data_IF_207341292284
#
_entry.id   IF_207341292284
#
_cell.length_a   1.000
_cell.length_b   1.000
_cell.length_c   1.000
_cell.angle_alpha   90.00
_cell.angle_beta   90.00
_cell.angle_gamma   90.00
#
_symmetry.space_group_name_H-M   'P 1'
#
loop_
_entity.id
_entity.type
_entity.pdbx_description
1 polymer ?
#
# COMPACT_ATOMS: atom_id res chain seq x y z
N UNK A 1 -24.89 -13.27 22.46
CA UNK A 1 -24.22 -12.78 21.28
C UNK A 1 -25.31 -13.66 20.34
N UNK A 2 -25.88 -13.46 20.23
CA UNK A 2 -26.94 -14.90 18.58
C UNK A 2 -26.00 -14.74 17.44
N UNK A 3 -26.04 -16.25 16.68
CA UNK A 3 -25.55 -16.45 15.62
C UNK A 3 -25.61 -15.19 14.47
N UNK A 4 -26.54 -14.41 14.15
CA UNK A 4 -26.72 -13.23 13.30
C UNK A 4 -25.93 -12.08 13.54
N UNK A 5 -25.59 -12.23 14.53
CA UNK A 5 -24.25 -10.86 14.53
C UNK A 5 -23.06 -11.26 13.99
N UNK A 6 -22.47 -12.89 14.14
CA UNK A 6 -21.28 -13.58 13.43
C UNK A 6 -21.84 -13.47 12.19
N UNK A 7 -23.04 -13.80 11.49
CA UNK A 7 -23.18 -13.67 9.82
C UNK A 7 -22.87 -12.59 9.41
N UNK A 8 -23.48 -11.52 10.31
CA UNK A 8 -23.47 -9.69 9.77
C UNK A 8 -22.26 -9.02 9.98
N UNK A 9 -20.87 -9.63 11.02
CA UNK A 9 -19.74 -9.34 10.64
C UNK A 9 -18.79 -10.30 9.24
N UNK A 10 -19.10 -11.76 9.05
CA UNK A 10 -18.57 -12.04 8.11
C UNK A 10 -19.12 -11.40 6.45
N UNK A 11 -20.43 -10.79 5.97
CA UNK A 11 -20.97 -10.38 5.10
C UNK A 11 -20.12 -9.13 5.18
N UNK A 12 -19.95 -7.92 6.48
CA UNK A 12 -19.27 -6.54 6.28
C UNK A 12 -17.52 -6.82 5.80
N UNK A 13 -17.42 -8.39 5.86
CA UNK A 13 -15.70 -8.61 5.78
C UNK A 13 -15.95 -8.91 4.63
N UNK A 14 -16.66 -9.68 3.81
CA UNK A 14 -16.75 -10.00 2.49
C UNK A 14 -16.66 -8.76 1.63
N UNK A 15 -18.02 -8.19 1.94
CA UNK A 15 -18.16 -6.91 1.42
C UNK A 15 -17.17 -6.06 0.98
N UNK A 16 -16.12 -5.40 2.30
CA UNK A 16 -14.86 -4.97 2.00
C UNK A 16 -13.48 -5.83 1.09
N UNK A 17 -13.70 -7.34 1.14
CA UNK A 17 -13.06 -7.89 0.36
C UNK A 17 -13.45 -7.67 -1.16
N UNK A 18 -14.58 -8.13 -1.22
CA UNK A 18 -15.11 -8.11 -2.53
C UNK A 18 -15.00 -6.70 -2.98
N UNK A 19 -14.65 -5.70 -2.82
CA UNK A 19 -14.22 -4.27 -3.17
C UNK A 19 -12.94 -4.37 -4.43
N UNK A 20 -13.55 -3.80 -5.40
CA UNK A 20 -12.46 -3.58 -6.57
C UNK A 20 -11.81 -2.47 -6.18
N UNK A 21 -11.51 -1.35 -5.80
CA UNK A 21 -11.42 0.17 -5.37
C UNK A 21 -9.74 -0.48 -5.31
N UNK A 22 -9.18 -1.06 -4.25
CA UNK A 22 -7.95 -1.50 -3.94
C UNK A 22 -6.63 -1.97 -4.74
N UNK A 23 -7.53 -2.52 -5.74
CA UNK A 23 -6.68 -3.21 -7.14
C UNK A 23 -6.74 -1.96 -7.76
N UNK A 24 -7.97 -1.41 -8.04
CA UNK A 24 -8.01 0.13 -9.01
C UNK A 24 -6.62 1.58 -8.14
N UNK A 25 -6.70 1.73 -6.86
CA UNK A 25 -5.71 2.31 -6.60
C UNK A 25 -4.25 1.96 -6.35
N UNK A 26 -4.12 0.44 -6.37
CA UNK A 26 -3.05 -0.26 -6.43
C UNK A 26 -2.26 0.12 -8.15
N UNK A 27 -3.15 -0.15 -9.20
CA UNK A 27 -2.29 0.22 -10.20
C UNK A 27 -2.67 1.41 -10.68
N UNK A 28 -3.00 2.29 -10.09
CA UNK A 28 -2.95 4.22 -10.26
C UNK A 28 -1.74 4.16 -9.50
N UNK A 29 -1.16 3.87 -7.77
CA UNK A 29 0.02 4.11 -7.78
C UNK A 29 1.13 3.47 -8.62
N UNK A 30 1.17 2.27 -9.33
CA UNK A 30 2.15 1.59 -10.00
C UNK A 30 2.48 2.97 -11.40
N UNK A 31 1.12 2.83 -11.82
CA UNK A 31 1.59 4.31 -12.90
C UNK A 31 2.18 5.77 -12.66
N UNK A 32 1.38 6.13 -11.70
CA UNK A 32 2.42 7.45 -10.77
C UNK A 32 3.69 6.83 -10.69
N UNK A 33 4.19 5.84 -9.87
CA UNK A 33 5.42 5.71 -9.44
C UNK A 33 6.39 5.18 -11.11
N UNK A 34 5.60 4.70 -12.14
CA UNK A 34 6.45 4.88 -13.36
C UNK A 34 7.07 6.13 -13.99
N UNK A 35 6.24 6.82 -13.93
CA UNK A 35 5.89 8.51 -14.38
C UNK A 35 7.28 8.93 -13.61
N UNK A 36 7.04 9.07 -12.43
CA UNK A 36 8.24 9.02 -11.14
C UNK A 36 9.44 9.12 -11.86
N UNK A 37 9.74 7.50 -11.94
CA UNK A 37 10.99 7.10 -12.01
C UNK A 37 11.53 7.36 -13.59
N UNK A 38 10.99 7.93 -14.59
CA UNK A 38 10.89 8.83 -15.77
C UNK A 38 11.34 9.85 -15.51
N UNK A 39 10.87 10.57 -14.70
CA UNK A 39 10.88 11.62 -14.31
C UNK A 39 12.34 12.06 -13.61
N UNK A 40 12.25 11.39 -12.89
CA UNK A 40 13.68 11.35 -12.51
C UNK A 40 15.06 10.82 -13.20
N UNK A 41 14.90 10.09 -13.65
CA UNK A 41 15.61 9.53 -15.04
C UNK A 41 16.59 10.56 -15.57
N UNK A 42 15.34 11.67 -15.88
CA UNK A 42 15.03 12.57 -16.66
C UNK A 42 16.00 13.59 -16.54
N UNK A 43 16.03 13.80 -15.01
CA UNK A 43 17.06 15.08 -14.26
C UNK A 43 17.85 14.55 -13.83
N UNK A 44 18.84 13.15 -13.77
CA UNK A 44 19.70 12.94 -13.76
C UNK A 44 20.70 12.85 -14.75
N UNK A 45 20.06 11.93 -16.39
CA UNK A 45 20.33 12.57 -17.60
C UNK A 45 20.66 13.93 -17.61
N UNK A 46 19.88 14.84 -17.61
CA UNK A 46 20.33 16.31 -18.25
C UNK A 46 21.15 16.78 -17.13
N UNK A 47 21.35 16.39 -15.60
CA UNK A 47 21.88 16.92 -14.83
C UNK A 47 23.61 16.34 -15.37
N UNK A 48 24.09 15.01 -15.83
CA UNK A 48 24.77 14.61 -16.40
C UNK A 48 25.43 15.03 -17.60
N UNK A 49 24.63 15.60 -18.59
CA UNK A 49 25.07 16.16 -19.86
C UNK A 49 25.46 17.19 -19.85
N UNK A 50 24.58 17.97 -18.75
CA UNK A 50 25.20 19.77 -18.03
C UNK A 50 26.34 19.44 -17.88
N UNK A 51 27.05 18.98 -16.74
CA UNK A 51 28.40 18.24 -16.18
C UNK A 51 29.23 18.09 -17.08
N UNK A 52 29.39 16.71 -17.72
CA UNK A 52 29.94 16.57 -19.08
C UNK A 52 30.22 17.47 -20.54
N UNK A 53 29.17 18.24 -20.39
CA UNK A 53 29.50 19.52 -21.19
C UNK A 53 30.21 20.64 -20.79
N UNK A 54 30.18 20.91 -19.14
CA UNK A 54 30.79 21.64 -18.62
C UNK A 54 32.22 21.84 -18.29
N UNK A 55 32.71 20.40 -18.21
CA UNK A 55 33.90 19.92 -18.71
C UNK A 55 34.64 19.04 -19.71
N UNK A 56 34.03 19.78 -21.09
CA UNK A 56 34.37 19.46 -22.52
C UNK A 56 34.34 18.64 -22.34
N UNK A 57 33.65 17.40 -22.47
CA UNK A 57 33.95 15.87 -22.64
C UNK A 57 33.53 15.50 -24.36
N UNK A 58 34.04 14.91 -24.60
CA UNK A 58 34.05 14.41 -26.42
C UNK A 58 32.87 13.71 -26.53
N UNK A 59 32.76 13.73 -27.56
CA UNK A 59 31.20 13.72 -28.53
C UNK A 59 31.40 12.36 -29.08
N UNK A 60 32.76 12.08 -29.07
CA UNK A 60 33.31 10.70 -29.81
C UNK A 60 32.59 9.37 -29.40
N UNK A 61 33.27 9.23 -27.59
CA UNK A 61 32.55 8.69 -26.74
C UNK A 61 31.45 7.90 -26.86
N UNK A 62 31.20 6.63 -26.62
CA UNK A 62 29.94 6.28 -27.03
C UNK A 62 28.92 6.29 -26.06
N UNK A 63 29.50 6.55 -24.87
CA UNK A 63 28.92 6.85 -23.53
C UNK A 63 28.18 8.67 -23.41
N UNK A 64 29.27 9.21 -23.88
CA UNK A 64 28.38 10.99 -23.98
C UNK A 64 27.56 10.91 -25.06
N UNK A 65 27.55 10.02 -26.04
CA UNK A 65 26.75 10.21 -27.57
C UNK A 65 25.82 9.73 -26.77
N UNK A 66 25.81 8.99 -26.39
CA UNK A 66 24.35 8.33 -25.32
C UNK A 66 24.05 8.97 -24.69
N UNK A 67 24.74 9.97 -23.69
CA UNK A 67 23.89 10.88 -22.54
C UNK A 67 23.29 12.03 -22.92
N UNK A 68 24.64 12.93 -24.36
CA UNK A 68 23.51 13.69 -25.23
C UNK A 68 22.61 13.64 -26.03
N UNK A 69 22.87 12.67 -26.41
CA UNK A 69 21.13 12.04 -27.23
C UNK A 69 19.73 12.03 -26.08
N UNK A 70 20.03 11.43 -25.43
CA UNK A 70 18.88 11.20 -24.41
C UNK A 70 18.24 12.97 -24.01
N UNK A 71 19.20 13.26 -23.76
CA UNK A 71 19.28 15.02 -23.31
C UNK A 71 18.70 15.64 -24.27
N UNK A 72 18.93 15.69 -25.60
CA UNK A 72 18.41 16.31 -26.19
C UNK A 72 16.77 15.82 -26.62
N UNK A 73 16.24 14.69 -26.47
CA UNK A 73 14.93 14.28 -26.81
C UNK A 73 14.58 14.52 -25.44
N UNK A 74 14.94 14.47 -24.43
CA UNK A 74 14.16 15.03 -22.93
C UNK A 74 14.35 16.57 -23.17
N UNK A 75 14.94 17.64 -24.03
CA UNK A 75 15.02 18.90 -23.66
C UNK A 75 14.22 19.32 -25.00
N UNK A 76 13.07 18.11 -25.40
CA UNK A 76 12.18 18.63 -27.07
C UNK A 76 11.25 19.85 -26.22
N UNK A 77 10.52 19.71 -25.16
CA UNK A 77 9.40 20.49 -25.23
C UNK A 77 10.04 22.05 -24.61
N UNK A 78 11.61 21.77 -24.26
CA UNK A 78 11.82 23.23 -23.99
C UNK A 78 12.64 23.83 -24.94
N UNK A 79 13.01 23.16 -26.65
CA UNK A 79 13.81 23.88 -27.15
C UNK A 79 13.10 25.33 -27.77
N UNK A 80 14.07 25.74 -27.96
CA UNK A 80 14.09 27.01 -28.47
C UNK A 80 13.86 28.74 -27.51
N UNK A 81 13.57 28.20 -26.00
CA UNK A 81 13.17 28.87 -24.90
C UNK A 81 14.98 29.81 -24.75
N UNK A 82 16.08 28.87 -24.31
CA UNK A 82 17.16 29.64 -24.26
C UNK A 82 18.24 29.78 -24.86
N UNK A 83 19.15 30.49 -25.43
CA UNK A 83 20.21 30.07 -25.99
C UNK A 83 21.29 29.55 -25.22
N UNK A 84 22.00 28.85 -25.94
CA UNK A 84 23.11 27.86 -25.60
C UNK A 84 24.18 29.09 -25.50
N UNK A 85 24.93 29.25 -24.37
CA UNK A 85 26.46 30.19 -24.12
C UNK A 85 27.54 28.98 -24.21
N UNK A 86 28.39 29.13 -25.18
CA UNK A 86 30.04 28.66 -25.59
C UNK A 86 30.87 28.97 -24.20
N UNK A 87 31.42 28.51 -23.60
CA UNK A 87 32.66 28.96 -22.64
C UNK A 87 33.87 28.66 -22.63
N UNK A 88 34.62 28.98 -23.72
CA UNK A 88 36.46 28.34 -24.40
C UNK A 88 35.69 27.36 -25.37
N UNK A 89 36.46 27.41 -26.20
CA UNK A 89 36.91 26.09 -27.49
C UNK A 89 36.45 24.71 -27.12
N UNK A 90 36.43 24.77 -25.85
CA UNK A 90 35.72 22.97 -26.09
C UNK A 90 35.08 22.85 -24.17
N UNK A 91 34.64 23.36 -23.82
CA UNK A 91 33.71 23.73 -22.76
C UNK A 91 32.40 24.90 -23.22
N UNK A 92 31.38 24.56 -22.75
CA UNK A 92 29.86 24.70 -23.13
C UNK A 92 29.18 24.62 -21.36
N UNK A 93 28.79 26.43 -21.37
CA UNK A 93 27.67 25.94 -20.03
C UNK A 93 26.24 26.33 -20.92
N UNK A 94 25.76 25.15 -20.88
CA UNK A 94 24.38 25.23 -21.23
C UNK A 94 23.39 25.04 -20.50
N UNK A 95 23.05 26.53 -20.12
CA UNK A 95 21.75 26.81 -19.36
C UNK A 95 20.92 26.05 -19.41
N UNK A 96 20.21 26.15 -20.52
CA UNK A 96 19.00 25.37 -20.84
C UNK A 96 18.90 23.77 -20.04
N UNK A 97 20.05 22.70 -20.10
CA UNK A 97 19.75 22.06 -19.81
C UNK A 97 19.36 22.24 -18.24
N UNK A 98 20.52 22.95 -17.81
CA UNK A 98 19.88 23.21 -16.06
C UNK A 98 18.86 23.91 -15.74
N UNK A 99 18.12 24.55 -16.63
CA UNK A 99 16.66 25.45 -16.34
C UNK A 99 15.32 23.80 -16.34
N UNK A 100 16.14 23.26 -17.76
CA UNK A 100 15.08 22.10 -17.96
C UNK A 100 15.54 20.69 -16.74
N UNK A 101 16.33 20.85 -15.80
CA UNK A 101 17.01 19.66 -14.83
C UNK A 101 15.93 20.18 -13.74
N UNK A 102 15.97 21.48 -13.63
CA UNK A 102 15.01 22.16 -12.69
C UNK A 102 13.16 22.32 -12.89
N UNK A 103 13.19 22.18 -13.82
CA UNK A 103 11.77 22.18 -14.75
C UNK A 103 11.08 20.67 -14.11
N UNK A 104 11.85 19.79 -14.62
CA UNK A 104 12.16 18.20 -13.96
C UNK A 104 11.98 17.95 -13.12
N UNK A 105 12.75 18.95 -11.88
CA UNK A 105 12.62 18.30 -10.45
C UNK A 105 11.67 18.73 -10.05
N UNK A 106 10.78 20.03 -10.52
CA UNK A 106 9.76 20.43 -9.79
C UNK A 106 8.57 19.74 -10.59
N UNK A 107 8.41 19.30 -11.15
CA UNK A 107 7.82 17.85 -12.14
C UNK A 107 7.59 16.60 -11.10
N UNK A 108 8.71 16.41 -10.24
CA UNK A 108 9.13 15.07 -9.66
C UNK A 108 8.74 15.26 -7.94
N UNK A 109 8.76 16.54 -7.85
CA UNK A 109 8.11 17.31 -6.40
C UNK A 109 6.39 16.88 -6.79
N UNK A 110 6.07 17.27 -7.70
CA UNK A 110 4.91 17.71 -8.04
C UNK A 110 4.14 15.94 -8.07
N UNK A 111 4.80 15.16 -8.38
CA UNK A 111 4.45 13.45 -8.89
C UNK A 111 4.86 13.04 -7.63
N UNK A 112 5.63 13.10 -7.14
CA UNK A 112 6.07 12.44 -5.21
C UNK A 112 5.31 13.42 -4.64
N UNK A 113 4.30 14.28 -4.35
CA UNK A 113 3.10 14.62 -3.66
C UNK A 113 2.05 13.70 -4.08
N UNK A 114 1.71 13.61 -5.31
CA UNK A 114 0.45 12.78 -5.76
C UNK A 114 0.86 11.28 -5.47
N UNK A 115 1.66 10.32 -5.14
CA UNK A 115 2.34 9.08 -4.88
C UNK A 115 2.11 9.04 -3.53
N UNK A 116 2.44 10.54 -2.60
CA UNK A 116 2.21 10.16 -1.01
C UNK A 116 0.81 10.36 -0.64
N UNK A 117 -0.19 11.08 -2.06
CA UNK A 117 -1.81 11.26 -1.42
C UNK A 117 -2.44 9.89 -1.69
N UNK A 118 -2.09 8.77 -3.08
CA UNK A 118 -2.57 7.68 -3.24
C UNK A 118 -2.24 6.90 -2.10
N UNK A 119 -1.20 7.03 -1.85
CA UNK A 119 -0.61 5.84 -0.62
C UNK A 119 -1.37 5.95 0.63
N UNK A 120 -1.57 7.28 0.85
CA UNK A 120 -2.58 7.61 2.01
C UNK A 120 -3.68 7.44 1.75
N UNK A 121 -4.29 7.11 0.77
CA UNK A 121 -5.51 6.40 0.16
C UNK A 121 -5.60 5.25 0.41
N UNK A 122 -4.77 4.43 0.25
CA UNK A 122 -5.22 2.92 -0.53
C UNK A 122 -4.42 2.31 1.16
N UNK A 123 -3.92 3.03 2.01
CA UNK A 123 -3.77 2.55 3.58
C UNK A 123 -4.90 2.27 4.19
N UNK A 124 -5.83 4.00 4.11
CA UNK A 124 -6.94 3.30 4.85
C UNK A 124 -8.09 2.73 4.38
N UNK A 125 -8.27 2.35 3.58
CA UNK A 125 -8.88 1.46 2.69
C UNK A 125 -8.34 -0.38 3.26
N UNK A 126 -7.20 -0.62 3.13
CA UNK A 126 -6.36 -1.40 3.56
C UNK A 126 -6.64 -1.75 4.76
N UNK A 127 -6.71 -0.73 5.90
CA UNK A 127 -7.04 -0.80 6.76
C UNK A 127 -8.37 -1.24 7.89
N UNK A 128 -8.86 -0.42 6.76
CA UNK A 128 -10.61 -0.74 7.21
C UNK A 128 -10.78 -2.54 6.48
N UNK A 129 -10.02 -3.21 5.42
CA UNK A 129 -10.28 -4.25 5.70
C UNK A 129 -9.78 -5.51 6.39
N UNK A 130 -9.21 -5.15 6.87
CA UNK A 130 -8.02 -5.27 7.99
C UNK A 130 -8.53 -5.88 9.44
N UNK A 131 -9.41 -4.39 9.68
CA UNK A 131 -10.39 -4.59 10.77
C UNK A 131 -11.74 -4.93 10.83
N UNK A 132 -12.21 -4.80 9.55
CA UNK A 132 -13.09 -5.93 9.22
C UNK A 132 -13.23 -7.33 9.36
N UNK A 133 -12.12 -7.73 9.07
CA UNK A 133 -11.54 -9.44 9.35
C UNK A 133 -11.34 -9.34 10.78
N UNK A 134 -10.92 -8.81 11.34
CA UNK A 134 -10.05 -8.83 12.57
C UNK A 134 -11.38 -9.00 13.28
N UNK A 135 -12.52 -7.53 13.40
CA UNK A 135 -13.38 -8.61 14.19
C UNK A 135 -14.75 -9.17 13.67
N UNK A 136 -14.38 -10.01 12.57
CA UNK A 136 -15.29 -10.81 12.48
C UNK A 136 -14.45 -11.84 13.36
N UNK A 137 -13.01 -12.34 12.95
CA UNK A 137 -12.52 -13.38 13.82
C UNK A 137 -12.43 -13.34 15.14
N UNK A 138 -12.93 -12.23 16.28
CA UNK A 138 -13.00 -11.74 17.63
C UNK A 138 -14.21 -12.26 17.83
N UNK A 139 -15.43 -11.99 17.04
CA UNK A 139 -16.64 -12.11 17.18
C UNK A 139 -17.45 -13.84 17.06
N UNK A 140 -16.26 -14.19 16.06
CA UNK A 140 -16.50 -15.96 16.26
C UNK A 140 -15.71 -16.70 17.10
N UNK A 141 -14.65 -15.75 17.91
CA UNK A 141 -13.64 -17.24 19.08
C UNK A 141 -15.00 -16.44 19.85
N UNK A 142 -15.09 -15.43 20.42
CA UNK A 142 -16.21 -14.85 21.56
C UNK A 142 -17.60 -16.31 21.22
N UNK A 143 -18.22 -16.29 20.46
CA UNK A 143 -18.72 -17.28 20.08
C UNK A 143 -18.84 -18.62 20.63
N UNK A 144 -17.52 -18.94 20.05
CA UNK A 144 -17.35 -20.57 20.87
C UNK A 144 -16.48 -20.64 22.14
N UNK A 145 -16.07 -19.87 22.46
CA UNK A 145 -15.71 -19.89 24.11
C UNK A 145 -17.03 -19.34 24.91
N UNK A 146 -18.13 -18.93 24.33
CA UNK A 146 -19.32 -18.72 24.91
C UNK A 146 -20.15 -20.39 24.48
N UNK A 147 -20.28 -20.80 23.62
CA UNK A 147 -21.06 -22.05 23.35
C UNK A 147 -20.15 -23.28 24.55
N UNK A 148 -18.70 -22.87 24.45
CA UNK A 148 -18.06 -24.03 25.48
C UNK A 148 -18.60 -23.66 26.73
N UNK A 149 -18.80 -22.39 27.41
CA UNK A 149 -19.20 -22.14 28.61
C UNK A 149 -20.60 -22.84 28.63
N UNK A 150 -21.21 -22.40 28.37
CA UNK A 150 -22.74 -22.91 28.14
C UNK A 150 -23.14 -25.10 27.93
N UNK A 151 -21.96 -25.48 27.57
CA UNK A 151 -21.79 -26.95 26.99
C UNK A 151 -21.20 -27.60 28.48
N UNK A 152 -19.98 -26.99 29.24
CA UNK A 152 -19.71 -26.92 30.35
C UNK A 152 -20.57 -27.23 31.53
N UNK A 153 -21.58 -26.01 31.44
CA UNK A 153 -22.61 -25.65 32.69
C UNK A 153 -23.75 -26.48 32.75
N UNK A 154 -24.23 -27.00 31.25
CA UNK A 154 -25.37 -28.00 30.80
C UNK A 154 -24.42 -29.73 31.46
N UNK A 155 -23.50 -29.89 31.21
CA UNK A 155 -23.27 -31.51 31.80
C UNK A 155 -22.82 -30.96 33.59
N UNK A 156 -22.54 -29.96 34.29
CA UNK A 156 -22.11 -29.87 35.55
C UNK A 156 -24.08 -30.27 35.71
N UNK A 157 -24.50 -29.21 35.34
CA UNK A 157 -26.06 -29.17 35.99
C UNK A 157 -26.83 -30.58 35.89
N UNK A 158 -26.41 -31.46 34.21
CA UNK A 158 -26.89 -33.41 34.22
C UNK A 158 -26.25 -33.98 35.07
N UNK A 159 -24.89 -33.74 35.60
CA UNK A 159 -24.27 -34.40 36.76
C UNK A 159 -24.95 -34.10 38.45
N UNK A 160 -25.10 -33.12 38.59
CA UNK A 160 -25.32 -32.20 39.93
C UNK A 160 -27.29 -33.45 39.98
N UNK A 161 -28.01 -33.32 38.75
CA UNK A 161 -29.36 -33.49 39.12
C UNK A 161 -29.02 -35.34 38.98
N UNK A 162 -28.27 -36.15 38.23
CA UNK A 162 -28.21 -37.12 38.58
C UNK A 162 -27.51 -37.72 39.94
N UNK A 163 -26.41 -37.09 40.32
CA UNK A 163 -26.10 -36.99 42.32
C UNK A 163 -27.55 -36.68 43.06
N UNK A 164 -28.56 -35.83 42.18
CA UNK A 164 -29.24 -35.43 43.56
C UNK A 164 -30.54 -36.69 43.24
N UNK A 165 -31.06 -37.02 42.18
CA UNK A 165 -31.48 -38.69 41.65
C UNK A 165 -31.39 -39.82 42.78
N UNK A 166 -30.13 -39.96 42.24
CA UNK A 166 -29.22 -41.29 42.98
C UNK A 166 -29.27 -40.83 44.52
N UNK A 167 -29.26 -40.02 45.43
CA UNK A 167 -29.53 -39.56 46.63
C UNK A 167 -31.06 -40.17 47.02
N UNK A 168 -32.32 -39.42 45.88
CA UNK A 168 -33.60 -39.88 46.10
C UNK A 168 -33.53 -41.40 46.11
N UNK A 169 -32.98 -42.30 45.17
CA UNK A 169 -33.31 -43.26 45.16
C UNK A 169 -32.69 -44.25 46.37
N UNK A 170 -31.46 -43.77 47.23
CA UNK A 170 -31.14 -44.34 47.90
C UNK A 170 -31.71 -44.27 49.06
N UNK A 171 -32.60 -43.00 49.59
CA UNK A 171 -33.46 -42.29 50.29
C UNK A 171 -34.92 -43.99 50.70
N UNK A 172 -35.05 -43.71 49.72
CA UNK A 172 -36.46 -44.56 49.03
C UNK A 172 -35.76 -45.77 49.77
N UNK A 173 -34.70 -46.46 49.18
CA UNK A 173 -34.42 -47.88 49.57
C UNK A 173 -34.35 -48.25 51.16
N UNK A 174 -33.61 -46.79 51.79
CA UNK A 174 -34.18 -46.91 53.37
C UNK A 174 -35.32 -46.56 54.04
N UNK A 175 -36.12 -46.24 53.26
CA UNK A 175 -37.38 -45.98 53.88
C UNK A 175 -38.45 -47.17 53.36
N UNK A 176 -38.33 -48.45 52.98
CA UNK A 176 -38.93 -49.45 52.93
C UNK A 176 -38.61 -49.93 53.91
N UNK A 177 -39.74 -50.81 54.82
CA UNK A 177 -40.17 -51.23 56.17
C UNK A 177 -39.70 -52.74 55.90
#
# INVERSE_FOLDING_TARGET
MSMQSVEEYERRAQEAEASSVPVFLKVARAMVWFLYAITVVTVVVLLLAFVLRLLGASTDAAFTRSVYRSSESMMRPFRGIFPVQEVGEQSVVDVSLLIGAVAYLMLAIGVDALVQRIDRRLHREQVEIATARANADNVRLQFEAQQQQAAYAAQQQAQAQQFALQQEALRRQQQTP
#
